data_IF_351114329271
#
_entry.id   IF_351114329271
#
_cell.length_a   1.000
_cell.length_b   1.000
_cell.length_c   1.000
_cell.angle_alpha   90.00
_cell.angle_beta   90.00
_cell.angle_gamma   90.00
#
_symmetry.space_group_name_H-M   'P 1'
#
loop_
_entity.id
_entity.type
_entity.pdbx_description
1 polymer ?
#
# COMPACT_ATOMS: atom_id res chain seq x y z
N UNK A 1 19.05 -9.57 -9.34
CA UNK A 1 17.46 -9.87 -9.51
C UNK A 1 16.85 -8.51 -9.20
N UNK A 2 16.50 -7.60 -9.99
CA UNK A 2 15.05 -6.92 -9.97
C UNK A 2 13.82 -6.89 -10.05
N UNK A 3 13.74 -8.22 -10.10
CA UNK A 3 11.90 -8.53 -10.44
C UNK A 3 11.09 -7.74 -8.83
N UNK A 4 11.83 -8.55 -7.92
CA UNK A 4 11.45 -7.73 -6.82
C UNK A 4 10.78 -6.30 -6.26
N UNK A 5 12.44 -5.75 -6.84
CA UNK A 5 12.06 -3.97 -6.49
C UNK A 5 11.30 -3.57 -7.60
N UNK A 6 11.21 -3.86 -8.76
CA UNK A 6 10.16 -3.79 -9.47
C UNK A 6 8.86 -3.92 -9.44
N UNK A 7 8.59 -5.03 -8.88
CA UNK A 7 7.16 -5.73 -8.50
C UNK A 7 6.67 -4.96 -7.43
N UNK A 8 7.69 -4.94 -6.48
CA UNK A 8 7.29 -3.92 -5.11
C UNK A 8 6.76 -2.21 -5.29
N UNK A 9 7.06 -1.43 -6.53
CA UNK A 9 6.56 -0.54 -6.79
C UNK A 9 5.13 -0.70 -7.89
N UNK A 10 5.23 -1.43 -8.30
CA UNK A 10 4.28 -1.46 -10.06
C UNK A 10 2.82 -2.41 -9.69
N UNK A 11 2.95 -2.94 -8.64
CA UNK A 11 1.71 -3.99 -8.04
C UNK A 11 0.99 -2.77 -7.11
N UNK A 12 1.38 -2.05 -6.08
CA UNK A 12 0.54 -1.33 -5.35
C UNK A 12 0.35 -0.36 -6.46
N UNK A 13 1.02 0.36 -6.78
CA UNK A 13 0.43 2.04 -8.15
C UNK A 13 -0.61 0.96 -8.91
N UNK A 14 -0.73 -0.22 -9.91
CA UNK A 14 -1.37 -0.79 -10.61
C UNK A 14 -2.54 -0.86 -9.68
N UNK A 15 -2.68 -1.43 -8.58
CA UNK A 15 -3.68 -1.83 -8.30
C UNK A 15 -4.66 -0.35 -7.51
N UNK A 16 -4.29 0.28 -7.08
CA UNK A 16 -4.39 1.48 -7.14
C UNK A 16 -4.88 2.47 -8.17
N UNK A 17 -4.51 2.50 -9.47
CA UNK A 17 -5.23 2.56 -10.61
C UNK A 17 -6.54 2.05 -10.73
N UNK A 18 -6.44 0.59 -10.78
CA UNK A 18 -7.37 -0.16 -10.84
C UNK A 18 -8.39 0.31 -9.85
N UNK A 19 -8.17 0.17 -8.43
CA UNK A 19 -9.00 0.97 -7.78
C UNK A 19 -10.14 2.70 -7.69
N UNK A 20 -8.70 3.75 -8.44
CA UNK A 20 -9.24 4.64 -8.93
C UNK A 20 -10.37 3.97 -10.17
N UNK A 21 -10.31 3.60 -11.01
CA UNK A 21 -10.90 3.40 -11.95
C UNK A 21 -11.96 3.21 -11.69
N UNK A 22 -12.36 1.88 -10.84
CA UNK A 22 -13.39 1.26 -10.67
C UNK A 22 -14.53 1.64 -9.31
N UNK A 23 -13.64 3.13 -9.12
CA UNK A 23 -14.49 4.11 -8.12
C UNK A 23 -14.74 5.66 -8.69
N UNK A 24 -16.03 5.89 -9.11
CA UNK A 24 -16.53 6.67 -10.44
C UNK A 24 -16.53 8.21 -9.28
N UNK A 25 -17.14 8.12 -7.95
CA UNK A 25 -17.25 8.71 -6.30
C UNK A 25 -15.71 9.25 -6.26
N UNK A 26 -14.39 8.85 -6.68
CA UNK A 26 -13.44 9.25 -5.70
C UNK A 26 -12.96 10.64 -7.01
N UNK A 27 -12.78 11.04 -6.35
CA UNK A 27 -12.12 12.66 -6.50
C UNK A 27 -10.37 12.93 -5.43
N UNK A 28 -9.20 12.93 -6.32
CA UNK A 28 -8.41 12.91 -5.81
C UNK A 28 -8.10 14.28 -4.81
N UNK A 29 -9.05 15.08 -5.38
CA UNK A 29 -8.93 16.67 -4.00
C UNK A 29 -9.40 16.44 -2.75
N UNK A 30 -10.42 15.95 -3.68
CA UNK A 30 -11.67 15.57 -2.04
C UNK A 30 -11.81 14.73 -1.52
N UNK A 31 -10.95 13.69 -1.69
CA UNK A 31 -11.01 12.29 -0.79
C UNK A 31 -9.58 12.03 -0.94
N UNK A 32 -9.66 10.88 0.43
CA UNK A 32 -8.41 10.83 0.39
C UNK A 32 -8.24 9.44 0.05
N UNK A 33 -7.14 8.77 -0.41
CA UNK A 33 -6.68 8.00 -1.26
C UNK A 33 -7.39 6.25 -0.19
N UNK A 34 -7.17 6.10 0.50
CA UNK A 34 -7.43 5.01 1.56
C UNK A 34 -9.15 5.38 1.65
N UNK A 35 -9.71 6.03 1.15
CA UNK A 35 -11.61 5.90 0.93
C UNK A 35 -11.63 4.83 0.29
N UNK A 36 -10.65 4.85 -0.57
CA UNK A 36 -11.18 3.49 -1.63
C UNK A 36 -10.63 1.89 -1.09
N UNK A 37 -9.91 1.76 -0.25
CA UNK A 37 -9.68 0.74 0.45
C UNK A 37 -10.75 0.56 1.74
N UNK A 38 -11.70 1.06 2.15
CA UNK A 38 -12.59 1.49 3.15
C UNK A 38 -13.77 -0.12 2.64
N UNK A 39 -13.76 -0.74 3.50
CA UNK A 39 -14.03 -2.64 3.51
C UNK A 39 -15.87 -2.49 3.24
N UNK A 40 -16.32 -1.32 4.01
CA UNK A 40 -17.90 -1.51 3.68
C UNK A 40 -18.62 -0.57 2.93
N UNK A 41 -17.60 0.51 2.70
CA UNK A 41 -17.95 1.53 1.46
C UNK A 41 -18.00 1.12 0.01
N UNK A 42 -16.64 0.84 -0.31
CA UNK A 42 -15.95 0.89 -1.55
C UNK A 42 -15.72 -0.16 -2.10
N UNK A 43 -16.86 -0.81 -3.25
CA UNK A 43 -16.32 -1.71 -3.60
C UNK A 43 -14.92 -2.59 -4.36
N UNK A 44 -14.20 -1.22 -4.35
CA UNK A 44 -12.76 -1.24 -4.55
C UNK A 44 -11.74 -1.99 -3.43
N UNK A 45 -12.64 -1.77 -2.67
CA UNK A 45 -11.39 -1.97 -1.54
C UNK A 45 -10.60 -3.12 -1.49
N UNK A 46 -11.25 -4.52 -1.44
CA UNK A 46 -10.22 -5.61 -2.29
C UNK A 46 -8.84 -5.46 -3.24
N UNK A 47 -9.50 -4.94 -4.06
CA UNK A 47 -8.26 -4.75 -4.97
C UNK A 47 -7.20 -3.60 -4.18
N UNK A 48 -7.69 -2.94 -3.76
CA UNK A 48 -7.06 -1.52 -3.03
C UNK A 48 -6.04 -2.01 -2.18
N UNK A 49 -6.97 -3.10 -1.41
CA UNK A 49 -5.88 -3.32 0.01
C UNK A 49 -5.22 -4.64 0.01
N UNK A 50 -5.35 -5.49 -0.92
CA UNK A 50 -4.75 -6.38 -1.77
C UNK A 50 -3.84 -5.90 -2.23
N UNK A 51 -3.34 -5.06 -2.95
CA UNK A 51 -2.42 -4.06 -4.01
C UNK A 51 -0.96 -3.28 -2.99
N UNK A 52 -1.51 -2.95 -2.01
CA UNK A 52 -1.25 -2.10 -0.99
C UNK A 52 -0.56 -3.23 0.30
N UNK A 53 -0.98 -4.22 0.67
CA UNK A 53 -0.47 -5.49 1.50
C UNK A 53 0.99 -5.85 0.97
N UNK A 54 0.65 -6.29 -0.37
CA UNK A 54 1.40 -7.18 -1.45
C UNK A 54 2.63 -6.19 -1.64
N UNK A 55 1.88 -5.19 -2.30
CA UNK A 55 3.35 -4.09 -2.11
C UNK A 55 4.23 -3.88 -0.79
N UNK A 56 3.45 -3.71 0.15
CA UNK A 56 4.18 -3.54 1.14
C UNK A 56 5.06 -4.73 1.42
N UNK A 57 4.49 -6.33 1.36
CA UNK A 57 5.16 -7.03 1.65
C UNK A 57 6.61 -7.22 0.93
N UNK A 58 6.42 -7.02 -0.25
CA UNK A 58 7.32 -7.06 -1.14
C UNK A 58 8.66 -5.54 -0.95
N UNK A 59 8.11 -4.36 -0.14
CA UNK A 59 9.05 -3.50 0.01
C UNK A 59 9.42 -4.43 0.99
N UNK A 60 9.23 -5.11 1.92
CA UNK A 60 9.81 -5.79 2.96
C UNK A 60 10.97 -6.86 2.79
N UNK A 61 10.51 -7.60 1.59
CA UNK A 61 11.48 -8.38 1.22
C UNK A 61 12.14 -7.68 0.65
N UNK A 62 12.66 -6.49 -0.40
CA UNK A 62 13.28 -5.45 -1.10
C UNK A 62 14.44 -4.99 -0.09
N UNK A 63 14.01 -4.47 1.16
CA UNK A 63 14.73 -3.94 2.27
C UNK A 63 15.64 -5.01 2.79
N UNK A 64 14.98 -6.02 3.02
CA UNK A 64 16.06 -7.01 3.49
C UNK A 64 17.10 -7.71 2.69
N UNK A 65 16.86 -7.76 1.48
CA UNK A 65 17.99 -7.86 0.27
C UNK A 65 18.76 -6.68 0.27
N UNK A 66 18.29 -5.33 0.68
CA UNK A 66 19.33 -4.28 0.78
C UNK A 66 19.70 -3.89 2.07
N UNK A 67 19.56 -4.46 2.89
CA UNK A 67 20.45 -4.91 4.56
C UNK A 67 22.20 -5.14 4.20
N UNK A 68 22.01 -5.96 3.75
CA UNK A 68 23.39 -6.76 3.50
C UNK A 68 24.07 -5.95 2.58
N UNK A 69 23.89 -5.23 1.32
CA UNK A 69 24.19 -4.69 0.58
C UNK A 69 24.33 -3.60 -0.46
N UNK A 70 23.81 -2.47 0.82
CA UNK A 70 23.82 -0.87 0.26
C UNK A 70 23.94 -0.08 1.45
N UNK A 71 22.57 -0.20 2.21
CA UNK A 71 22.56 0.66 3.42
C UNK A 71 21.50 0.23 4.15
N UNK A 72 22.05 -0.12 5.55
CA UNK A 72 21.04 -0.08 6.65
C UNK A 72 19.44 0.60 7.04
N UNK A 73 20.16 1.93 7.46
CA UNK A 73 19.37 3.07 6.80
C UNK A 73 17.95 3.00 6.07
N UNK A 74 18.54 3.24 4.75
CA UNK A 74 18.07 2.65 3.65
C UNK A 74 16.73 1.63 3.54
N UNK A 75 17.92 0.30 4.14
CA UNK A 75 16.80 -0.88 4.69
C UNK A 75 15.34 -0.65 5.32
N UNK A 76 16.21 0.35 6.65
CA UNK A 76 15.25 0.52 8.31
C UNK A 76 14.15 1.10 7.37
N UNK A 77 14.57 2.17 6.52
CA UNK A 77 13.21 3.21 5.94
C UNK A 77 12.22 2.51 5.05
N UNK A 78 13.25 1.87 4.41
CA UNK A 78 12.02 1.09 2.80
C UNK A 78 10.95 0.11 3.80
N UNK A 79 11.70 -0.37 5.22
CA UNK A 79 11.07 -1.82 5.84
C UNK A 79 9.75 -1.11 6.41
N UNK A 80 10.18 0.16 7.06
CA UNK A 80 8.92 0.73 7.99
C UNK A 80 7.58 1.77 6.58
N UNK A 81 8.04 1.65 5.89
CA UNK A 81 7.52 2.23 4.25
C UNK A 81 6.58 1.17 3.93
N UNK A 82 7.01 0.02 4.02
CA UNK A 82 6.29 -1.20 3.78
C UNK A 82 5.49 -1.76 4.74
N UNK A 83 5.94 -1.81 5.81
CA UNK A 83 4.87 -2.23 6.88
C UNK A 83 3.89 -1.21 7.12
N UNK A 84 3.86 0.35 6.81
CA UNK A 84 3.16 1.39 7.20
C UNK A 84 1.81 0.92 6.21
N UNK A 85 2.03 0.54 4.72
CA UNK A 85 1.16 0.37 3.48
C UNK A 85 0.35 -0.65 4.23
N UNK A 86 1.24 -1.94 4.41
CA UNK A 86 0.47 -3.20 5.41
C UNK A 86 -0.25 -2.86 6.09
N UNK A 87 -0.12 -1.93 7.23
CA UNK A 87 -1.30 -0.98 8.08
C UNK A 87 -2.40 -0.45 7.67
N UNK A 88 -2.55 0.44 6.20
CA UNK A 88 -3.23 1.07 5.99
C UNK A 88 -4.47 0.09 4.86
N UNK A 89 -3.47 -0.87 4.77
CA UNK A 89 -4.51 -2.07 3.99
C UNK A 89 -5.03 -2.62 4.71
N UNK A 90 -4.32 -2.96 6.06
CA UNK A 90 -5.15 -4.13 7.28
C UNK A 90 -6.19 -3.04 8.14
N UNK A 91 -6.05 -2.21 8.05
CA UNK A 91 -7.00 -1.38 9.43
C UNK A 91 -6.83 -0.22 8.70
N UNK A 92 -7.71 -0.95 7.89
CA UNK A 92 -8.54 0.61 7.12
C UNK A 92 -10.06 1.73 8.06
N UNK A 93 -10.41 2.47 7.64
CA UNK A 93 -11.55 3.05 8.73
C UNK A 93 -12.26 2.24 9.10
N UNK A 94 -13.03 1.54 8.83
CA UNK A 94 -13.71 0.39 9.60
C UNK A 94 -13.50 0.22 10.57
N UNK A 95 -12.55 0.32 11.05
CA UNK A 95 -11.87 0.22 12.44
C UNK A 95 -12.55 1.42 13.97
N UNK A 96 -12.95 2.84 12.99
CA UNK A 96 -13.18 3.18 13.67
C UNK A 96 -11.57 4.52 14.19
N UNK A 97 -12.05 5.04 15.45
CA UNK A 97 -10.50 5.94 15.61
C UNK A 97 -9.83 5.02 16.01
N UNK A 98 -9.34 4.10 15.46
CA UNK A 98 -7.89 3.12 15.58
C UNK A 98 -7.14 4.07 14.55
N UNK A 99 -7.93 4.19 13.26
CA UNK A 99 -7.16 5.06 12.19
C UNK A 99 -7.51 6.75 12.15
N UNK A 100 -6.33 7.64 12.92
CA UNK A 100 -6.69 9.07 12.84
C UNK A 100 -6.23 9.65 11.68
N UNK A 101 -6.85 9.70 10.65
CA UNK A 101 -6.79 10.55 9.53
C UNK A 101 -7.82 11.38 9.06
#
# INVERSE_FOLDING_TARGET
>A
MLVIPIASVAIPLLCIAIAVALSPWFNIVSNALSDLGHATRSSAAPVFNFGLSLGGGLIIVTAIMLIARVSRALAIAMWLAGYTLILVAVFDEVYGRVQVW
#
